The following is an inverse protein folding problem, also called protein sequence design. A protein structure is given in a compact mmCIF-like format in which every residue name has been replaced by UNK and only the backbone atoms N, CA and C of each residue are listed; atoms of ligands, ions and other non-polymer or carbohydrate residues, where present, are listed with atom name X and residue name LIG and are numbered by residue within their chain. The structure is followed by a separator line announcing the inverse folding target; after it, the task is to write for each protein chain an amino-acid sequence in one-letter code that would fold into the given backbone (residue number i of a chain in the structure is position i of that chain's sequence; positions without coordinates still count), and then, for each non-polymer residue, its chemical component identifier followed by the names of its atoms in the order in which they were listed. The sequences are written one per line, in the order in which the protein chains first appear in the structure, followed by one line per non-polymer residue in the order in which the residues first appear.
data_IF_587432787256
#
_entry.id   IF_587432787256
#
_cell.length_a   1.000
_cell.length_b   1.000
_cell.length_c   1.000
_cell.angle_alpha   90.00
_cell.angle_beta   90.00
_cell.angle_gamma   90.00
#
_symmetry.space_group_name_H-M   'P 1'
#
loop_
_entity.id
_entity.type
_entity.pdbx_description
1 polymer ?
#
# COMPACT_ATOMS: atom_id res chain seq x y z
N UNK A 1 -39.24 -16.24 -8.68
CA UNK A 1 -38.64 -15.18 -7.51
C UNK A 1 -37.73 -14.91 -7.54
N UNK A 2 -36.47 -14.99 -7.97
CA UNK A 2 -35.02 -14.47 -8.78
C UNK A 2 -35.96 -13.31 -9.76
N UNK A 3 -37.04 -13.29 -10.55
CA UNK A 3 -37.33 -11.73 -11.19
C UNK A 3 -37.91 -10.69 -10.34
N UNK A 4 -38.05 -10.84 -9.27
CA UNK A 4 -38.90 -9.82 -8.84
C UNK A 4 -37.68 -9.55 -7.16
N UNK A 5 -36.71 -10.70 -7.35
CA UNK A 5 -35.80 -9.83 -5.90
C UNK A 5 -34.71 -10.29 -6.52
N UNK A 6 -33.74 -8.89 -6.46
CA UNK A 6 -32.61 -8.90 -6.47
C UNK A 6 -31.65 -9.58 -5.72
N UNK A 7 -30.58 -10.61 -5.95
CA UNK A 7 -30.09 -11.03 -5.00
C UNK A 7 -28.69 -9.86 -4.17
N UNK A 8 -29.09 -9.20 -2.85
CA UNK A 8 -28.11 -9.13 -2.59
C UNK A 8 -26.93 -8.93 -2.02
N UNK A 9 -26.37 -10.29 -2.42
CA UNK A 9 -24.73 -10.37 -2.83
C UNK A 9 -24.15 -9.68 -4.49
N UNK A 10 -25.37 -9.57 -5.07
CA UNK A 10 -24.78 -9.00 -6.65
C UNK A 10 -24.53 -7.76 -6.16
N UNK A 11 -24.73 -6.74 -5.42
CA UNK A 11 -24.41 -5.30 -5.06
C UNK A 11 -23.06 -5.43 -4.18
N UNK A 12 -22.91 -6.29 -3.13
CA UNK A 12 -21.71 -6.46 -2.05
C UNK A 12 -20.83 -7.32 -3.15
N UNK A 13 -20.82 -8.19 -3.85
CA UNK A 13 -19.97 -8.46 -5.07
C UNK A 13 -19.52 -7.41 -6.03
N UNK A 14 -20.22 -6.44 -5.88
CA UNK A 14 -19.36 -5.39 -7.38
C UNK A 14 -18.42 -4.87 -6.64
N UNK A 15 -19.21 -3.90 -5.17
CA UNK A 15 -18.00 -3.64 -4.51
C UNK A 15 -16.80 -4.13 -3.36
N UNK A 16 -16.93 -5.11 -3.67
CA UNK A 16 -15.83 -5.92 -2.92
C UNK A 16 -14.86 -7.16 -3.41
N UNK A 17 -15.29 -7.69 -4.72
CA UNK A 17 -14.87 -8.45 -5.63
C UNK A 17 -13.39 -7.58 -6.47
N UNK A 18 -13.44 -6.65 -6.78
CA UNK A 18 -12.03 -5.67 -7.13
C UNK A 18 -10.74 -6.11 -6.11
N UNK A 19 -11.67 -6.20 -5.04
CA UNK A 19 -10.28 -6.06 -4.25
C UNK A 19 -9.82 -7.48 -3.63
N UNK A 20 -10.87 -8.33 -3.65
CA UNK A 20 -11.19 -9.69 -3.20
C UNK A 20 -10.18 -10.46 -4.50
N UNK A 21 -10.30 -10.61 -5.32
CA UNK A 21 -9.42 -10.95 -6.29
C UNK A 21 -8.38 -10.61 -6.92
N UNK A 22 -7.97 -9.60 -6.05
CA UNK A 22 -6.27 -9.56 -5.59
C UNK A 22 -5.79 -10.63 -5.16
N UNK A 23 -6.75 -11.23 -4.05
CA UNK A 23 -6.26 -12.55 -2.63
C UNK A 23 -6.78 -13.91 -3.51
N UNK A 24 -6.74 -13.77 -4.94
CA UNK A 24 -8.18 -14.92 -5.38
C UNK A 24 -9.27 -15.54 -4.94
N UNK A 25 -10.11 -14.34 -4.24
CA UNK A 25 -11.08 -14.49 -3.78
C UNK A 25 -12.30 -14.04 -4.68
N UNK A 26 -13.61 -14.42 -4.28
CA UNK A 26 -14.61 -14.34 -4.81
C UNK A 26 -16.27 -14.00 -4.06
N UNK A 27 -16.67 -13.22 -4.04
CA UNK A 27 -18.25 -13.20 -3.59
C UNK A 27 -19.14 -14.79 -4.42
N UNK A 28 -19.28 -15.98 -3.28
CA UNK A 28 -20.17 -16.75 -3.99
C UNK A 28 -21.76 -16.26 -4.27
N UNK A 29 -21.67 -16.14 -5.35
CA UNK A 29 -23.27 -15.64 -5.87
C UNK A 29 -24.82 -16.79 -5.56
N UNK A 30 -24.34 -18.45 -5.47
CA UNK A 30 -25.09 -19.41 -5.67
C UNK A 30 -25.02 -19.76 -4.36
N UNK A 31 -24.05 -19.74 -3.14
CA UNK A 31 -24.05 -20.69 -2.24
C UNK A 31 -24.71 -19.60 -1.48
N UNK A 32 -26.01 -20.45 -0.36
CA UNK A 32 -26.69 -20.21 0.71
C UNK A 32 -26.57 -20.80 1.98
N UNK A 33 -25.24 -21.51 2.20
CA UNK A 33 -24.97 -22.13 3.57
C UNK A 33 -24.40 -20.93 4.34
N UNK A 34 -23.80 -19.68 3.75
CA UNK A 34 -23.04 -18.51 4.63
C UNK A 34 -23.79 -17.27 4.03
N UNK A 35 -23.83 -16.24 4.95
CA UNK A 35 -24.35 -15.13 5.29
C UNK A 35 -23.70 -14.09 4.22
N UNK A 36 -22.41 -14.17 3.75
CA UNK A 36 -21.44 -13.68 3.14
C UNK A 36 -20.58 -14.97 2.75
N UNK A 37 -20.84 -15.88 1.90
CA UNK A 37 -19.99 -16.73 0.99
C UNK A 37 -18.95 -16.49 0.08
N UNK A 38 -17.80 -16.49 0.88
CA UNK A 38 -16.76 -16.33 -0.11
C UNK A 38 -16.16 -17.61 -0.83
N UNK A 39 -15.75 -17.93 -2.08
CA UNK A 39 -15.16 -18.73 -2.86
C UNK A 39 -13.93 -18.72 -2.99
N UNK A 40 -12.93 -19.69 -3.17
CA UNK A 40 -11.63 -19.64 -3.87
C UNK A 40 -11.62 -19.54 -5.37
N UNK A 41 -10.51 -18.53 -6.07
CA UNK A 41 -10.80 -18.18 -7.24
C UNK A 41 -9.82 -19.77 -7.96
N UNK A 42 -9.16 -20.11 -6.97
CA UNK A 42 -8.36 -21.53 -7.46
C UNK A 42 -9.25 -22.89 -7.70
N UNK A 43 -9.97 -22.94 -7.13
CA UNK A 43 -10.77 -24.38 -6.96
C UNK A 43 -12.26 -24.09 -6.32
N UNK A 44 -13.07 -22.79 -6.71
CA UNK A 44 -14.73 -22.81 -6.76
C UNK A 44 -14.70 -23.38 -5.20
N UNK A 45 -14.05 -23.64 -4.15
CA UNK A 45 -14.60 -23.83 -3.18
C UNK A 45 -14.85 -23.06 -1.85
N UNK A 46 -15.92 -22.68 -1.69
CA UNK A 46 -16.72 -21.85 -0.41
C UNK A 46 -15.44 -22.43 0.62
N UNK A 47 -15.13 -20.96 1.05
CA UNK A 47 -14.46 -20.88 2.10
C UNK A 47 -15.34 -20.12 3.59
N UNK A 48 -15.56 -20.87 4.43
CA UNK A 48 -15.88 -20.16 5.70
C UNK A 48 -15.20 -18.65 5.72
N UNK A 49 -15.82 -17.62 6.47
CA UNK A 49 -14.99 -16.34 6.51
C UNK A 49 -13.77 -16.26 8.06
N UNK A 50 -14.59 -17.34 8.65
CA UNK A 50 -13.80 -17.56 10.14
C UNK A 50 -12.63 -18.23 9.36
N UNK A 51 -12.43 -18.75 8.21
CA UNK A 51 -11.25 -19.38 7.55
C UNK A 51 -10.37 -18.57 6.93
N UNK A 52 -10.79 -17.40 6.98
CA UNK A 52 -10.15 -16.74 5.82
C UNK A 52 -8.68 -16.02 6.57
N UNK A 53 -7.35 -15.14 6.12
CA UNK A 53 -6.56 -14.36 7.09
C UNK A 53 -6.47 -13.24 7.39
N UNK A 54 -6.62 -13.20 8.59
CA UNK A 54 -6.27 -11.96 9.36
C UNK A 54 -6.64 -10.73 8.45
N UNK A 55 -5.47 -10.74 7.58
CA UNK A 55 -5.54 -9.01 6.85
C UNK A 55 -6.70 -9.57 6.31
N UNK A 56 -7.56 -10.48 5.66
CA UNK A 56 -8.45 -10.46 4.50
C UNK A 56 -9.47 -10.44 5.67
N UNK A 57 -9.88 -10.47 6.31
CA UNK A 57 -10.66 -10.33 7.73
C UNK A 57 -10.88 -9.21 7.93
N UNK A 58 -9.72 -8.00 8.40
CA UNK A 58 -9.63 -6.81 8.76
C UNK A 58 -9.79 -6.06 7.85
N UNK A 59 -9.83 -6.10 6.31
CA UNK A 59 -10.52 -5.39 5.15
C UNK A 59 -12.03 -5.56 4.92
N UNK A 60 -12.07 -6.68 5.24
CA UNK A 60 -13.65 -6.80 4.78
C UNK A 60 -14.42 -6.28 6.22
N UNK A 61 -13.73 -6.38 7.04
CA UNK A 61 -14.22 -5.88 8.19
C UNK A 61 -14.25 -4.19 8.53
N UNK A 62 -13.80 -3.41 7.65
CA UNK A 62 -13.49 -2.53 7.71
C UNK A 62 -14.03 -1.43 6.92
N UNK A 63 -14.52 -2.12 5.39
CA UNK A 63 -15.14 -2.17 4.05
C UNK A 63 -16.82 -2.11 4.51
N UNK A 64 -17.12 -3.50 5.24
CA UNK A 64 -18.45 -3.52 5.76
C UNK A 64 -19.24 -2.68 5.88
N UNK A 65 -18.72 -1.60 7.22
CA UNK A 65 -19.89 -0.56 7.89
C UNK A 65 -19.72 0.53 6.70
N UNK A 66 -18.72 0.64 5.63
CA UNK A 66 -19.54 1.57 4.46
C UNK A 66 -20.36 1.34 3.64
N UNK A 67 -20.44 -0.44 3.32
CA UNK A 67 -21.04 -0.52 2.60
C UNK A 67 -22.72 -0.96 3.23
N UNK A 68 -22.99 -1.02 4.52
CA UNK A 68 -24.19 -1.22 5.21
C UNK A 68 -24.92 0.15 5.35
N UNK A 69 -24.04 1.15 5.94
CA UNK A 69 -24.26 2.43 6.23
C UNK A 69 -24.49 3.32 4.91
N UNK A 70 -25.34 4.40 5.47
CA UNK A 70 -25.65 5.31 4.70
C UNK A 70 -24.59 6.34 5.17
N UNK A 71 -23.88 6.62 4.60
CA UNK A 71 -22.63 7.37 4.49
C UNK A 71 -22.90 8.97 4.07
N UNK A 72 -23.96 9.41 3.47
CA UNK A 72 -23.98 11.07 2.72
C UNK A 72 -23.84 11.78 3.86
N UNK A 73 -22.79 12.86 3.52
CA UNK A 73 -22.33 14.06 4.71
C UNK A 73 -21.87 13.11 5.40
N UNK A 74 -21.15 12.27 5.82
CA UNK A 74 -20.61 11.93 7.12
C UNK A 74 -18.69 12.33 6.92
N UNK A 75 -18.22 12.46 7.91
CA UNK A 75 -16.83 12.08 8.22
C UNK A 75 -16.64 11.03 8.75
N UNK A 76 -15.73 9.78 7.87
CA UNK A 76 -15.22 8.64 8.36
C UNK A 76 -13.73 8.89 8.49
N UNK A 77 -13.59 8.09 9.90
CA UNK A 77 -12.12 8.51 10.44
C UNK A 77 -11.47 6.72 10.04
N UNK A 78 -10.33 6.74 9.64
CA UNK A 78 -9.81 5.24 9.45
C UNK A 78 -8.42 5.78 10.15
N UNK A 79 -8.11 4.63 10.92
CA UNK A 79 -6.82 4.76 11.52
C UNK A 79 -5.76 3.23 10.64
N UNK A 80 -4.66 3.46 10.64
CA UNK A 80 -3.92 2.29 9.99
C UNK A 80 -5.09 1.22 8.75
N UNK A 81 -5.80 1.71 7.76
CA UNK A 81 -6.17 1.05 7.02
C UNK A 81 -5.07 -0.21 6.08
N UNK A 82 -3.65 0.26 6.12
CA UNK A 82 -3.26 -1.66 5.88
C UNK A 82 -2.65 -1.76 6.32
N UNK A 83 -3.17 -2.22 7.56
CA UNK A 83 -2.76 -3.36 8.81
C UNK A 83 -2.69 -4.67 8.26
N UNK A 84 -1.78 -5.32 8.14
CA UNK A 84 -1.80 -6.70 7.63
C UNK A 84 -2.00 -6.93 6.00
N UNK A 85 -2.58 -6.06 5.22
CA UNK A 85 -2.54 -5.94 3.92
C UNK A 85 -0.93 -5.74 3.10
N UNK A 86 -0.75 -6.69 2.21
CA UNK A 86 0.01 -6.58 1.14
C UNK A 86 0.43 -5.06 0.46
N UNK A 87 1.17 -4.61 -0.01
CA UNK A 87 1.76 -3.68 -0.48
C UNK A 87 0.87 -3.19 -1.80
N UNK A 88 0.40 -3.75 -2.25
CA UNK A 88 -0.40 -3.98 -3.48
C UNK A 88 -1.61 -3.85 -3.57
N UNK A 89 -2.39 -4.15 -2.17
CA UNK A 89 -3.72 -3.83 -1.78
C UNK A 89 -3.71 -2.44 -1.25
N UNK A 90 -2.64 -1.81 -0.51
CA UNK A 90 -2.70 -0.64 -0.13
C UNK A 90 -2.86 0.33 -1.37
N UNK A 91 -2.16 -0.04 -2.20
CA UNK A 91 -2.31 1.16 -3.57
C UNK A 91 -3.38 1.77 -4.15
N UNK A 92 -4.83 0.81 -4.11
CA UNK A 92 -5.78 0.92 -4.78
C UNK A 92 -7.04 0.99 -3.25
N UNK A 93 -6.95 0.87 -1.98
CA UNK A 93 -7.63 1.15 -1.20
C UNK A 93 -8.44 2.06 -0.83
N UNK A 94 -7.81 3.27 -0.69
CA UNK A 94 -8.44 4.97 -0.59
C UNK A 94 -9.48 4.46 -1.79
N UNK A 95 -9.32 4.26 -3.09
CA UNK A 95 -10.49 4.17 -3.85
C UNK A 95 -11.45 3.27 -3.49
N UNK A 96 -11.31 2.33 -3.45
CA UNK A 96 -12.27 1.27 -2.72
C UNK A 96 -12.83 2.34 -1.58
N UNK A 97 -12.38 2.38 -0.87
CA UNK A 97 -13.31 3.34 0.37
C UNK A 97 -14.18 4.44 -0.10
N UNK A 98 -13.79 5.42 -0.69
CA UNK A 98 -14.36 6.22 -1.70
C UNK A 98 -15.88 5.88 -2.66
N UNK A 99 -15.03 4.96 -3.37
CA UNK A 99 -16.34 4.10 -3.80
C UNK A 99 -17.47 3.21 -3.12
N UNK A 100 -17.44 3.04 -1.69
CA UNK A 100 -18.02 2.53 -1.10
C UNK A 100 -19.07 4.04 -0.28
N UNK A 101 -17.97 4.63 -0.15
CA UNK A 101 -18.87 6.17 0.95
C UNK A 101 -18.44 7.41 -0.18
N UNK A 102 -18.91 7.52 -1.48
CA UNK A 102 -18.87 8.50 -2.32
C UNK A 102 -18.89 10.15 -1.92
N UNK A 103 -19.71 10.46 -1.23
CA UNK A 103 -20.22 11.42 -0.65
C UNK A 103 -19.87 12.05 1.27
N UNK A 104 -19.01 10.67 1.07
CA UNK A 104 -18.36 11.44 2.78
C UNK A 104 -16.91 11.94 2.64
N UNK A 105 -16.29 12.15 3.47
CA UNK A 105 -15.21 13.35 4.13
C UNK A 105 -14.00 12.16 4.98
N UNK A 106 -13.13 11.36 4.11
CA UNK A 106 -12.72 10.12 4.54
C UNK A 106 -11.46 10.83 4.89
N UNK A 107 -10.96 10.92 6.05
CA UNK A 107 -9.48 11.22 6.95
C UNK A 107 -8.56 9.86 7.65
N UNK A 108 -7.94 10.02 6.73
CA UNK A 108 -6.89 8.66 7.20
C UNK A 108 -5.77 8.63 8.10
N UNK A 109 -5.88 8.17 9.27
CA UNK A 109 -4.26 8.29 9.55
C UNK A 109 -3.20 6.78 9.17
N UNK A 110 -1.80 6.70 8.44
CA UNK A 110 -1.50 5.60 7.91
C UNK A 110 0.32 5.99 7.70
N UNK A 111 1.02 5.03 8.63
CA UNK A 111 2.20 4.94 7.92
C UNK A 111 2.59 4.31 6.70
N UNK A 112 2.08 3.87 5.65
CA UNK A 112 2.05 3.26 4.75
C UNK A 112 2.48 4.76 3.59
N UNK A 113 3.53 4.62 2.99
CA UNK A 113 3.92 5.71 1.74
C UNK A 113 2.95 4.84 0.64
N UNK A 114 2.48 4.10 0.50
CA UNK A 114 1.78 3.59 -0.32
C UNK A 114 0.08 4.10 -0.36
N UNK A 115 -0.39 4.15 0.78
CA UNK A 115 -1.62 5.24 1.13
C UNK A 115 -1.34 6.33 1.36
N UNK A 116 -0.36 7.34 1.38
CA UNK A 116 -0.23 8.55 1.27
C UNK A 116 -0.11 8.81 0.18
N UNK A 117 0.30 8.11 -0.71
CA UNK A 117 0.77 8.44 -2.16
C UNK A 117 -0.58 8.94 -3.26
N UNK A 118 -1.82 8.05 -2.28
CA UNK A 118 -3.37 8.27 -2.66
C UNK A 118 -3.84 9.86 -2.44
N UNK A 119 -3.23 11.00 -2.35
CA UNK A 119 -3.45 12.01 -1.55
C UNK A 119 -2.51 13.20 -2.33
N UNK A 120 -3.23 14.27 -2.44
CA UNK A 120 -2.38 15.42 -2.77
C UNK A 120 -1.88 16.03 -1.92
N UNK A 121 -0.14 16.88 -2.10
CA UNK A 121 0.75 17.05 -0.94
C UNK A 121 -0.24 17.91 0.24
N UNK A 122 -1.18 19.03 -0.76
CA UNK A 122 -1.69 19.56 0.20
C UNK A 122 -2.91 19.37 1.40
N UNK A 123 -3.35 17.54 1.12
CA UNK A 123 -3.97 16.88 1.86
C UNK A 123 -3.32 15.86 3.10
N UNK A 124 -2.11 15.86 2.88
CA UNK A 124 -1.00 15.17 3.43
C UNK A 124 -0.52 15.98 4.54
N UNK A 125 -1.21 16.25 5.99
CA UNK A 125 -0.92 16.23 7.29
C UNK A 125 0.10 15.11 8.13
N UNK A 126 1.56 16.28 7.39
CA UNK A 126 3.08 14.99 8.07
C UNK A 126 2.93 15.71 9.64
N UNK A 127 3.18 14.32 10.57
CA UNK A 127 3.24 15.15 11.66
C UNK A 127 4.45 14.78 12.73
N UNK A 128 5.20 15.69 13.26
CA UNK A 128 6.55 15.82 13.56
C UNK A 128 6.95 16.61 15.01
N UNK A 129 7.89 15.74 15.84
CA UNK A 129 8.39 17.15 16.78
C UNK A 129 9.29 18.38 16.76
N UNK A 130 8.90 19.41 16.85
CA UNK A 130 9.87 20.14 16.42
C UNK A 130 10.98 20.26 17.68
N UNK A 131 11.70 21.40 17.49
CA UNK A 131 12.39 21.32 18.54
C UNK A 131 12.65 21.77 20.02
N UNK A 132 11.23 22.25 20.35
CA UNK A 132 10.70 22.10 21.80
C UNK A 132 10.43 20.98 22.41
N UNK A 133 10.29 19.73 21.46
CA UNK A 133 9.58 18.32 21.84
C UNK A 133 7.93 18.85 21.39
N UNK A 134 7.26 19.84 21.09
CA UNK A 134 5.87 19.87 20.53
C UNK A 134 5.32 19.05 19.15
N UNK A 135 4.36 18.50 18.97
CA UNK A 135 3.96 18.26 17.82
C UNK A 135 3.74 19.27 17.15
N UNK A 136 4.08 19.81 15.38
CA UNK A 136 3.93 20.33 15.19
C UNK A 136 3.51 19.78 13.47
N UNK A 137 3.17 20.19 12.64
CA UNK A 137 2.33 19.90 11.41
C UNK A 137 2.92 20.73 10.31
N UNK A 138 3.42 19.87 9.20
CA UNK A 138 3.32 20.58 7.56
C UNK A 138 3.07 20.02 6.61
N UNK A 139 2.53 20.36 5.32
CA UNK A 139 2.55 19.64 4.66
C UNK A 139 3.30 18.51 3.76
N UNK A 140 2.57 17.76 2.90
CA UNK A 140 2.97 16.67 2.00
C UNK A 140 3.97 17.83 0.38
N UNK A 141 4.72 17.02 0.05
CA UNK A 141 5.79 17.38 -0.95
C UNK A 141 5.64 16.66 -2.08
N UNK A 142 6.01 15.34 -2.12
CA UNK A 142 5.65 15.03 -3.10
C UNK A 142 4.17 14.73 -4.07
N UNK A 143 4.49 14.51 -5.10
CA UNK A 143 2.91 14.26 -6.05
C UNK A 143 2.03 13.22 -6.30
N UNK A 144 0.89 13.64 -6.08
CA UNK A 144 -0.07 12.78 -5.76
C UNK A 144 0.32 11.66 -6.93
N UNK A 145 0.42 10.09 -6.04
CA UNK A 145 0.55 9.04 -6.95
C UNK A 145 2.51 8.82 -7.38
N UNK A 146 2.78 9.50 -7.09
CA UNK A 146 4.28 9.98 -6.58
C UNK A 146 5.25 8.10 -6.08
N UNK A 147 6.31 7.86 -6.79
CA UNK A 147 7.34 6.85 -6.35
C UNK A 147 7.06 6.86 -4.43
N UNK A 148 6.86 5.70 -3.91
CA UNK A 148 7.06 5.62 -2.61
C UNK A 148 8.06 5.53 -1.68
N UNK A 149 9.21 5.46 -2.31
CA UNK A 149 10.12 6.30 -1.97
C UNK A 149 10.72 7.60 -1.56
N UNK A 150 10.02 8.13 -3.05
CA UNK A 150 10.30 9.54 -3.05
C UNK A 150 9.86 9.88 -1.89
N UNK A 151 8.18 9.39 -1.62
CA UNK A 151 7.56 9.75 -0.46
C UNK A 151 8.54 9.30 0.61
N UNK A 152 8.78 8.54 1.20
CA UNK A 152 9.68 7.72 2.08
C UNK A 152 10.81 9.20 2.18
N UNK A 153 11.17 9.54 1.42
CA UNK A 153 12.43 11.05 1.54
C UNK A 153 12.00 11.85 1.69
N UNK A 154 10.81 12.74 1.03
CA UNK A 154 10.39 13.90 0.83
C UNK A 154 9.38 13.64 2.28
N UNK A 155 8.07 13.13 2.20
CA UNK A 155 7.51 13.00 3.12
C UNK A 155 7.55 12.59 4.25
N UNK A 156 8.18 11.64 4.52
CA UNK A 156 8.46 10.78 6.22
C UNK A 156 9.72 10.98 6.43
N UNK A 157 10.39 12.19 5.81
CA UNK A 157 12.25 12.32 5.90
C UNK A 157 13.20 11.30 6.49
N UNK A 158 12.91 10.35 5.82
CA UNK A 158 13.75 8.79 6.39
C UNK A 158 14.63 8.42 5.79
N UNK A 159 15.83 8.15 6.34
CA UNK A 159 16.70 7.97 5.58
C UNK A 159 16.70 5.97 5.61
N UNK A 160 15.75 5.33 4.37
CA UNK A 160 14.77 4.13 4.52
C UNK A 160 15.98 3.04 3.92
N UNK A 161 17.74 3.56 3.81
CA UNK A 161 18.40 2.79 3.33
C UNK A 161 19.14 1.86 4.89
N UNK A 162 19.02 0.30 5.02
CA UNK A 162 19.84 -0.06 5.96
C UNK A 162 21.30 0.50 6.49
N UNK A 163 21.92 0.02 7.17
CA UNK A 163 23.25 -0.25 7.43
C UNK A 163 24.16 -1.20 6.20
N UNK A 164 23.73 -1.97 5.86
CA UNK A 164 23.81 -2.98 4.84
C UNK A 164 23.75 -2.33 3.05
N UNK A 165 22.89 -1.47 2.95
CA UNK A 165 22.90 -0.80 1.58
C UNK A 165 23.87 0.58 2.07
N UNK A 166 23.87 1.37 2.79
CA UNK A 166 25.02 2.42 3.24
C UNK A 166 25.92 2.09 2.71
N UNK A 167 26.42 0.64 3.50
CA UNK A 167 28.20 -0.09 3.66
C UNK A 167 28.42 -0.10 1.99
N UNK A 168 27.26 -1.19 1.55
CA UNK A 168 27.41 -1.03 -0.47
C UNK A 168 27.35 0.39 -0.75
N UNK A 169 26.85 1.34 -0.99
CA UNK A 169 26.62 2.40 -1.58
C UNK A 169 28.21 3.43 -1.20
N UNK A 170 28.61 3.14 -0.22
CA UNK A 170 29.83 3.64 0.08
C UNK A 170 31.10 2.99 -0.31
N UNK A 171 30.96 1.54 -0.61
CA UNK A 171 32.04 0.77 -1.05
C UNK A 171 31.97 0.80 -2.75
N UNK A 172 30.91 1.26 -3.05
CA UNK A 172 30.08 1.57 -4.66
C UNK A 172 31.56 3.07 -5.08
N UNK A 173 30.99 3.93 -3.95
CA UNK A 173 31.65 5.45 -4.24
C UNK A 173 33.20 5.57 -4.20
N UNK A 174 33.66 4.12 -3.40
CA UNK A 174 35.24 3.96 -3.13
C UNK A 174 35.91 3.63 -3.93
N UNK A 175 34.73 2.85 -4.80
CA UNK A 175 35.62 1.42 -5.96
C UNK A 175 35.47 2.40 -7.04
N UNK A 176 34.70 3.88 -7.48
CA UNK A 176 34.53 4.76 -8.37
C UNK A 176 35.00 5.67 -8.10
N UNK A 177 35.62 5.74 -7.25
CA UNK A 177 36.74 6.96 -6.89
C UNK A 177 38.27 6.00 -6.99
N UNK A 178 38.44 5.41 -7.07
CA UNK A 178 39.75 4.30 -6.81
C UNK A 178 40.07 4.06 -8.46
N UNK A 179 39.10 3.88 -9.33
CA UNK A 179 38.79 3.37 -10.59
C UNK A 179 39.18 4.88 -11.13
N UNK A 180 38.79 6.11 -10.65
CA UNK A 180 39.26 7.46 -12.11
C UNK A 180 40.76 7.64 -11.11
N UNK A 181 41.46 7.15 -10.11
CA UNK A 181 42.61 7.53 -9.65
C UNK A 181 43.78 6.49 -10.53
N UNK A 182 43.73 5.45 -11.09
CA UNK A 182 44.04 4.22 -11.39
C UNK A 182 44.58 4.38 -12.50
N UNK A 183 45.62 3.91 -12.95
CA UNK A 183 46.28 4.43 -14.10
C UNK A 183 46.76 3.07 -14.95
N UNK A 184 46.85 1.63 -14.20
CA UNK A 184 47.12 0.73 -14.94
C UNK A 184 45.95 0.44 -14.96
N UNK A 185 45.98 -0.18 -16.56
CA UNK A 185 44.84 -0.92 -17.46
C UNK A 185 44.53 -1.95 -16.59
N UNK A 186 45.17 -3.11 -16.14
CA UNK A 186 44.60 -4.23 -15.71
C UNK A 186 43.85 -4.34 -14.67
N UNK A 187 44.62 -3.48 -13.48
CA UNK A 187 43.57 -2.79 -12.58
C UNK A 187 42.46 -1.99 -12.36
N UNK A 188 42.46 -0.93 -13.62
CA UNK A 188 40.94 -0.58 -13.42
C UNK A 188 40.53 -1.71 -14.41
N UNK A 189 40.72 -2.28 -15.33
CA UNK A 189 39.22 -3.47 -15.57
C UNK A 189 39.30 -4.08 -14.52
N UNK A 190 39.64 -4.72 -13.58
CA UNK A 190 39.16 -5.36 -12.54
C UNK A 190 38.50 -4.29 -11.75
N UNK A 191 38.66 -3.13 -11.04
CA UNK A 191 37.82 -2.14 -10.45
C UNK A 191 36.88 -2.11 -11.05
N UNK A 192 36.22 -2.19 -12.58
CA UNK A 192 35.58 -1.80 -13.54
C UNK A 192 34.52 -2.84 -12.87
N UNK A 193 35.04 -4.01 -13.44
CA UNK A 193 33.77 -5.16 -12.84
C UNK A 193 33.46 -5.26 -11.94
N UNK A 194 34.17 -5.13 -10.59
CA UNK A 194 33.72 -4.81 -9.26
C UNK A 194 32.93 -3.75 -9.04
N UNK A 195 32.95 -2.34 -9.64
CA UNK A 195 31.94 -1.44 -9.31
C UNK A 195 30.52 -2.06 -10.48
N UNK A 196 30.86 -2.87 -11.33
CA UNK A 196 29.55 -3.14 -12.45
C UNK A 196 28.96 -3.77 -11.32
N UNK A 197 29.38 -5.56 -10.71
CA UNK A 197 28.96 -6.25 -10.28
C UNK A 197 28.18 -5.59 -8.92
N UNK A 198 28.44 -4.50 -8.57
CA UNK A 198 27.98 -3.92 -7.41
C UNK A 198 27.14 -3.06 -7.48
N UNK A 199 27.01 -2.28 -8.47
CA UNK A 199 26.17 -1.54 -9.14
C UNK A 199 24.99 -2.28 -9.70
N UNK A 200 24.95 -3.28 -10.18
CA UNK A 200 23.74 -4.43 -10.60
C UNK A 200 23.21 -4.72 -9.61
N UNK A 201 24.01 -5.48 -8.43
CA UNK A 201 23.46 -5.84 -7.30
C UNK A 201 22.12 -4.96 -6.49
N UNK A 202 22.46 -3.73 -6.53
CA UNK A 202 21.49 -2.90 -5.45
C UNK A 202 21.02 -1.77 -6.58
N UNK A 203 21.28 -1.94 -7.41
CA UNK A 203 20.53 -1.23 -9.07
C UNK A 203 20.99 0.72 -8.20
N UNK A 204 22.42 0.96 -8.36
CA UNK A 204 22.85 2.51 -7.82
C UNK A 204 22.88 2.89 -9.29
#
# INVERSE_FOLDING_TARGET
WSENNENPLVSFANYFNPILKKLNLEVDLINTEYSIPIKSGYNDKTIPISSLSTGTKGLLLSMFPLYELDTTDSIILVDEPERSLFPDMQIDLISHYQNLAPDAQIIVATHSPFIAAAFEPEERFILYFDDDGKVAVRKGESPIGDDPNDLLKNDFKVDYYNEFGKKAYKEYLNLRTKLTQETELEKKKELLIELTELGDKYNF
#
